data_IF_232750588955
#
_entry.id   IF_232750588955
#
_cell.length_a   1.000
_cell.length_b   1.000
_cell.length_c   1.000
_cell.angle_alpha   90.00
_cell.angle_beta   90.00
_cell.angle_gamma   90.00
#
_symmetry.space_group_name_H-M   'P 1'
#
loop_
_entity.id
_entity.type
_entity.pdbx_description
1 polymer ?
#
# COMPACT_ATOMS: atom_id res chain seq x y z
N UNK A 1 37.58 17.28 25.17
CA UNK A 1 36.79 17.05 23.61
C UNK A 1 35.62 16.03 23.12
N UNK A 2 37.36 14.96 23.25
CA UNK A 2 36.71 13.69 22.50
C UNK A 2 35.19 12.51 23.06
N UNK A 3 35.18 13.06 24.41
CA UNK A 3 34.43 12.32 25.83
C UNK A 3 32.91 12.28 24.99
N UNK A 4 32.74 14.04 24.84
CA UNK A 4 31.56 14.47 24.46
C UNK A 4 31.11 14.02 23.05
N UNK A 5 31.65 13.46 21.89
CA UNK A 5 31.25 13.38 20.94
C UNK A 5 30.99 11.58 20.91
N UNK A 6 31.24 10.78 21.84
CA UNK A 6 30.94 9.64 22.05
C UNK A 6 30.03 9.41 22.93
N UNK A 7 29.26 10.45 23.67
CA UNK A 7 27.97 10.51 24.87
C UNK A 7 26.88 10.56 23.28
N UNK A 8 26.73 11.57 22.43
CA UNK A 8 26.03 12.50 21.43
C UNK A 8 26.19 10.69 20.51
N UNK A 9 26.95 9.98 19.95
CA UNK A 9 26.83 8.97 18.95
C UNK A 9 26.33 7.96 19.77
N UNK A 10 26.10 7.27 21.15
CA UNK A 10 25.56 6.75 21.77
C UNK A 10 23.92 6.63 22.02
N UNK A 11 23.40 7.99 22.11
CA UNK A 11 22.17 8.58 22.40
C UNK A 11 21.38 8.44 21.00
N UNK A 12 21.97 8.16 19.95
CA UNK A 12 21.25 7.68 18.68
C UNK A 12 21.17 6.30 18.52
N UNK A 13 21.86 5.19 19.11
CA UNK A 13 21.48 4.18 19.02
C UNK A 13 20.52 3.20 20.11
N UNK A 14 19.96 4.46 21.02
CA UNK A 14 19.03 4.02 22.00
C UNK A 14 17.77 3.76 21.70
N UNK A 15 17.34 4.92 20.30
CA UNK A 15 16.30 5.21 20.15
C UNK A 15 15.50 4.36 18.93
N UNK A 16 15.50 3.45 18.51
CA UNK A 16 14.68 2.66 17.26
C UNK A 16 13.71 3.77 17.01
N UNK A 17 14.19 4.29 16.11
CA UNK A 17 12.96 5.01 15.05
C UNK A 17 11.82 4.02 14.49
N UNK A 18 10.80 4.06 15.23
CA UNK A 18 9.91 3.55 15.68
C UNK A 18 9.00 3.61 14.29
N UNK A 19 9.22 4.08 12.93
CA UNK A 19 8.55 4.53 12.10
C UNK A 19 7.47 4.10 11.46
N UNK A 20 6.16 4.54 13.02
CA UNK A 20 4.98 3.36 12.25
C UNK A 20 4.13 4.13 10.93
N UNK A 21 4.42 3.43 9.94
CA UNK A 21 3.57 4.17 8.69
C UNK A 21 1.90 3.89 9.02
N UNK A 22 1.70 5.22 9.18
CA UNK A 22 0.05 5.68 9.30
C UNK A 22 -0.65 6.04 7.95
N UNK A 23 -1.04 4.73 7.68
CA UNK A 23 -2.47 4.16 6.37
C UNK A 23 -3.13 5.26 6.59
N UNK A 24 -3.60 5.76 6.02
CA UNK A 24 -5.08 6.39 5.84
C UNK A 24 -6.19 5.48 6.51
N UNK A 25 -7.00 5.90 6.58
CA UNK A 25 -8.76 5.38 7.13
C UNK A 25 -9.27 5.28 5.94
N UNK A 26 -9.80 3.69 5.47
CA UNK A 26 -10.29 3.48 4.12
C UNK A 26 -11.66 2.78 4.75
N UNK A 27 -12.83 3.81 4.39
CA UNK A 27 -14.15 2.84 4.14
C UNK A 27 -14.41 1.79 2.87
N UNK A 28 -14.61 0.87 3.77
CA UNK A 28 -15.06 -0.56 2.93
C UNK A 28 -16.50 -0.79 3.07
N UNK A 29 -17.33 -0.97 1.52
CA UNK A 29 -18.26 -1.24 1.16
C UNK A 29 -18.20 -2.16 0.14
N UNK A 30 -19.45 -3.44 0.69
CA UNK A 30 -19.37 -4.26 -0.40
C UNK A 30 -21.18 -4.18 -1.27
N UNK A 31 -20.62 -4.11 -2.49
CA UNK A 31 -22.18 -3.51 -3.60
C UNK A 31 -23.23 -5.01 -3.70
N UNK A 32 -24.22 -4.66 -4.07
CA UNK A 32 -24.96 -6.16 -4.02
C UNK A 32 -24.29 -6.35 -5.38
N UNK A 33 -23.52 -6.69 -6.13
CA UNK A 33 -23.51 -7.79 -7.26
C UNK A 33 -21.93 -8.00 -6.64
N UNK A 34 -21.85 -8.04 -5.25
CA UNK A 34 -20.68 -8.17 -4.73
C UNK A 34 -18.87 -7.60 -5.19
N UNK A 35 -19.29 -6.48 -5.69
CA UNK A 35 -18.06 -5.51 -5.65
C UNK A 35 -17.52 -5.00 -4.34
N UNK A 36 -16.10 -4.82 -3.88
CA UNK A 36 -16.05 -4.47 -2.43
C UNK A 36 -15.38 -3.24 -3.20
N UNK A 37 -15.91 -2.08 -2.70
CA UNK A 37 -14.88 -0.60 -2.64
C UNK A 37 -14.01 -0.25 -1.37
N UNK A 38 -13.16 0.28 -1.65
CA UNK A 38 -12.02 0.76 -0.61
C UNK A 38 -12.10 2.44 -0.57
N UNK A 39 -12.43 3.05 -0.05
CA UNK A 39 -12.42 4.32 -0.45
C UNK A 39 -11.29 5.52 0.72
N UNK A 40 -10.24 5.98 0.43
CA UNK A 40 -10.01 6.59 1.71
C UNK A 40 -10.04 8.02 0.72
N UNK A 41 -10.10 9.36 1.95
CA UNK A 41 -11.03 10.23 1.80
C UNK A 41 -9.22 11.44 1.86
N UNK A 42 -8.65 12.28 0.75
CA UNK A 42 -7.39 12.83 1.13
C UNK A 42 -7.96 14.55 0.70
N UNK A 43 -8.11 15.14 1.65
CA UNK A 43 -8.38 16.58 1.26
C UNK A 43 -7.08 18.03 0.68
N UNK A 44 -5.93 17.41 1.25
CA UNK A 44 -4.44 17.66 1.11
C UNK A 44 -4.39 17.97 -0.56
N UNK A 45 -4.74 17.35 -1.18
CA UNK A 45 -4.66 17.26 -2.63
C UNK A 45 -5.82 16.92 -3.71
N UNK A 46 -5.54 17.77 -4.31
CA UNK A 46 -6.91 18.34 -5.63
C UNK A 46 -6.81 17.14 -6.76
N UNK A 47 -6.37 15.89 -6.42
CA UNK A 47 -6.55 14.57 -7.34
C UNK A 47 -7.31 13.42 -6.44
N UNK A 48 -7.53 12.56 -7.60
CA UNK A 48 -8.28 11.90 -7.70
C UNK A 48 -8.02 10.37 -7.87
N UNK A 49 -7.59 9.31 -7.33
CA UNK A 49 -6.79 8.24 -7.98
C UNK A 49 -7.73 6.95 -7.63
N UNK A 50 -8.06 6.09 -9.08
CA UNK A 50 -8.67 5.28 -8.37
C UNK A 50 -7.66 3.78 -9.57
N UNK A 51 -8.08 2.57 -8.87
CA UNK A 51 -7.39 1.65 -9.24
C UNK A 51 -8.79 0.48 -8.92
N UNK A 52 -8.83 -0.49 -9.96
CA UNK A 52 -9.50 -2.01 -10.20
C UNK A 52 -8.31 -3.20 -10.32
N UNK A 53 -8.80 -3.95 -8.83
CA UNK A 53 -8.18 -5.23 -9.01
C UNK A 53 -9.45 -6.11 -9.19
N UNK A 54 -8.43 -6.90 -9.74
CA UNK A 54 -9.53 -8.15 -10.88
C UNK A 54 -8.82 -9.45 -10.19
N UNK A 55 -9.44 -10.11 -9.45
CA UNK A 55 -8.33 -11.54 -8.71
C UNK A 55 -8.47 -12.59 -9.92
N UNK A 56 -8.18 -12.39 -10.76
CA UNK A 56 -7.85 -12.95 -12.09
C UNK A 56 -6.74 -12.69 -12.78
N UNK A 57 -5.63 -14.17 -12.66
CA UNK A 57 -4.02 -14.10 -13.50
C UNK A 57 -3.96 -14.84 -14.05
N UNK A 58 -3.00 -15.35 -15.10
CA UNK A 58 -2.21 -16.25 -15.62
C UNK A 58 -2.65 -17.48 -15.03
N UNK A 59 -2.95 -17.67 -13.83
CA UNK A 59 -2.49 -19.35 -13.83
C UNK A 59 -4.14 -19.79 -13.04
N UNK A 60 -5.03 -18.87 -13.60
CA UNK A 60 -6.64 -19.00 -13.51
C UNK A 60 -7.40 -19.59 -14.87
N UNK A 61 -6.48 -19.12 -15.65
CA UNK A 61 -6.92 -19.30 -16.96
C UNK A 61 -6.24 -20.75 -17.57
N UNK A 62 -7.17 -21.02 -18.55
CA UNK A 62 -6.87 -22.34 -19.54
C UNK A 62 -5.55 -22.11 -20.32
N UNK A 63 -5.07 -22.79 -20.10
CA UNK A 63 -3.41 -23.60 -21.29
C UNK A 63 -3.83 -23.05 -22.67
N UNK A 64 -4.67 -22.69 -23.47
CA UNK A 64 -5.01 -22.71 -24.55
C UNK A 64 -5.37 -20.44 -24.53
N UNK A 65 -4.90 -20.13 -23.63
CA UNK A 65 -5.70 -18.45 -23.61
C UNK A 65 -4.55 -18.10 -22.46
N UNK A 66 -3.28 -18.64 -22.76
CA UNK A 66 -1.98 -18.20 -22.53
C UNK A 66 -1.17 -16.58 -22.88
N UNK A 67 -1.49 -15.66 -21.74
CA UNK A 67 -0.76 -14.21 -22.10
C UNK A 67 -2.01 -13.37 -21.87
N UNK A 68 -3.43 -14.14 -21.90
CA UNK A 68 -4.49 -13.05 -22.11
C UNK A 68 -4.51 -12.31 -21.09
N UNK A 69 -4.31 -12.50 -19.92
CA UNK A 69 -4.12 -11.75 -18.27
C UNK A 69 -3.50 -10.92 -18.77
N UNK A 70 -2.49 -10.79 -19.37
CA UNK A 70 -1.31 -10.28 -19.21
C UNK A 70 -1.53 -8.50 -20.35
N UNK A 71 -2.29 -9.45 -21.70
CA UNK A 71 -2.98 -8.63 -22.70
C UNK A 71 -3.92 -7.95 -22.15
N UNK A 72 -4.97 -7.98 -21.22
CA UNK A 72 -5.58 -7.41 -20.48
C UNK A 72 -5.92 -6.57 -19.32
N UNK A 73 -5.03 -6.28 -18.82
CA UNK A 73 -4.32 -5.89 -17.27
C UNK A 73 -3.85 -4.31 -17.98
#
# INVERSE_FOLDING_TARGET
>A
MKKLFSYYLLFNLVFPQNVTIKYPDFEENTLQNGLTTYVAKHTEQPAVFFKLLIPLGEFDLPSNQKGLASMTA
#
